data_IF_683737384879
#
_entry.id   IF_683737384879
#
_cell.length_a   1.000
_cell.length_b   1.000
_cell.length_c   1.000
_cell.angle_alpha   90.00
_cell.angle_beta   90.00
_cell.angle_gamma   90.00
#
_symmetry.space_group_name_H-M   'P 1'
#
loop_
_entity.id
_entity.type
_entity.pdbx_description
1 polymer ?
#
# COMPACT_ATOMS: atom_id res chain seq x y z
N UNK A 1 -5.57 -10.35 16.47
CA UNK A 1 -5.33 -9.99 15.48
C UNK A 1 -4.27 -8.33 16.08
N UNK A 2 -5.00 -7.11 16.91
CA UNK A 2 -4.71 -5.99 17.20
C UNK A 2 -3.57 -6.45 18.43
N UNK A 3 -3.41 -7.07 19.20
CA UNK A 3 -1.96 -7.31 19.86
C UNK A 3 -1.00 -7.91 18.63
N UNK A 4 -1.09 -8.91 18.14
CA UNK A 4 -0.09 -9.04 16.98
C UNK A 4 0.57 -7.94 15.87
N UNK A 5 -0.25 -7.55 15.67
CA UNK A 5 -0.13 -6.09 15.04
C UNK A 5 0.54 -5.03 15.72
N UNK A 6 -0.30 -4.86 16.93
CA UNK A 6 0.85 -3.88 17.86
C UNK A 6 2.32 -4.37 18.21
N UNK A 7 2.16 -5.54 18.44
CA UNK A 7 4.03 -6.10 18.59
C UNK A 7 4.77 -6.05 17.37
N UNK A 8 4.55 -6.42 16.31
CA UNK A 8 5.11 -6.44 15.29
C UNK A 8 5.49 -5.00 14.16
N UNK A 9 4.40 -4.43 14.13
CA UNK A 9 4.84 -2.76 14.35
C UNK A 9 5.41 -2.24 15.17
N UNK A 10 4.92 -1.77 16.52
CA UNK A 10 5.79 -1.30 17.42
C UNK A 10 6.73 -1.56 17.82
N UNK A 11 6.80 -2.76 18.69
CA UNK A 11 7.90 -3.52 19.25
C UNK A 11 9.03 -4.35 17.95
N UNK A 12 8.23 -5.13 17.01
CA UNK A 12 9.42 -5.58 16.13
C UNK A 12 9.53 -4.51 15.01
N UNK A 13 8.87 -3.70 14.23
CA UNK A 13 9.21 -3.06 13.29
C UNK A 13 10.02 -1.55 13.53
N UNK A 14 9.39 -1.17 14.94
CA UNK A 14 9.80 0.51 15.17
C UNK A 14 11.08 0.14 15.87
N UNK A 15 10.84 -0.25 17.22
CA UNK A 15 11.54 -0.79 18.86
C UNK A 15 13.30 -1.69 18.35
N UNK A 16 12.93 -2.58 17.90
CA UNK A 16 14.20 -3.10 17.22
C UNK A 16 14.71 -3.23 15.61
N UNK A 17 13.54 -3.18 14.91
CA UNK A 17 13.98 -2.91 13.56
C UNK A 17 14.86 -1.91 13.12
N UNK A 18 14.11 -0.45 13.52
CA UNK A 18 14.87 0.61 13.70
C UNK A 18 16.30 1.09 14.12
N UNK A 19 16.74 0.64 14.89
CA UNK A 19 18.32 0.73 15.54
C UNK A 19 19.06 -0.34 15.09
N UNK A 20 18.54 -1.16 14.43
CA UNK A 20 19.67 -2.26 13.65
C UNK A 20 19.20 -1.85 12.70
N UNK A 21 18.54 -1.09 12.12
CA UNK A 21 18.29 -0.38 10.79
C UNK A 21 19.66 0.94 10.48
N UNK A 22 19.68 1.45 11.54
CA UNK A 22 20.23 2.84 11.98
C UNK A 22 21.81 2.22 12.09
N UNK A 23 22.29 1.23 12.60
CA UNK A 23 23.59 0.53 13.00
C UNK A 23 23.87 0.19 11.47
N UNK A 24 23.46 -0.32 10.55
CA UNK A 24 23.72 -0.99 9.44
C UNK A 24 24.09 0.09 8.14
N UNK A 25 23.08 0.91 8.19
CA UNK A 25 23.27 2.82 7.51
C UNK A 25 24.54 2.85 7.62
N UNK A 26 25.03 3.18 9.51
CA UNK A 26 26.26 3.82 9.45
C UNK A 26 27.58 2.39 9.14
N UNK A 27 27.55 1.44 9.21
CA UNK A 27 27.96 0.51 8.76
C UNK A 27 28.74 0.59 7.70
N UNK A 28 27.55 0.37 6.36
CA UNK A 28 27.77 0.05 5.25
C UNK A 28 27.85 1.47 4.66
N UNK A 29 27.09 2.90 5.19
CA UNK A 29 27.47 3.79 4.33
C UNK A 29 26.39 4.09 3.32
N UNK A 30 25.44 3.57 3.57
CA UNK A 30 24.34 3.15 2.41
C UNK A 30 22.89 3.21 3.24
N UNK A 31 21.79 3.74 2.74
CA UNK A 31 19.94 3.71 2.81
C UNK A 31 19.82 2.24 3.23
N UNK A 32 19.14 1.98 4.24
CA UNK A 32 18.30 0.43 4.74
C UNK A 32 17.54 1.16 4.99
N UNK A 33 15.93 0.25 3.97
CA UNK A 33 14.89 0.80 4.31
C UNK A 33 14.19 0.52 5.10
N UNK A 34 12.97 1.33 6.06
CA UNK A 34 12.35 0.22 6.86
C UNK A 34 11.21 -0.27 6.61
N UNK A 35 10.29 0.14 4.86
CA UNK A 35 9.47 -0.92 4.79
C UNK A 35 10.10 -1.75 3.12
N UNK A 36 9.61 -2.50 2.93
CA UNK A 36 10.07 -3.16 1.70
C UNK A 36 8.50 -3.14 0.96
N UNK A 37 8.46 -2.09 -0.25
CA UNK A 37 7.44 -2.60 -1.19
C UNK A 37 7.39 -3.80 -2.04
N UNK A 38 6.14 -4.46 -2.50
CA UNK A 38 6.79 -5.67 -3.39
C UNK A 38 5.40 -6.09 -3.89
N UNK A 39 5.62 -6.03 -5.28
CA UNK A 39 4.26 -6.86 -6.02
C UNK A 39 4.49 -8.07 -6.75
N UNK A 40 3.87 -8.88 -5.66
CA UNK A 40 4.06 -10.22 -6.02
C UNK A 40 3.34 -10.68 -7.20
N UNK A 41 2.81 -10.16 -8.05
CA UNK A 41 1.74 -10.33 -9.40
C UNK A 41 2.01 -8.94 -10.12
N UNK A 42 2.26 -8.80 -11.64
CA UNK A 42 1.29 -7.81 -12.55
C UNK A 42 0.11 -8.41 -12.64
N UNK A 43 -0.33 -9.32 -12.69
CA UNK A 43 -1.67 -9.44 -13.03
C UNK A 43 -2.35 -8.74 -12.21
N UNK A 44 -3.90 -8.31 -12.72
CA UNK A 44 -4.94 -7.43 -11.79
C UNK A 44 -6.32 -7.83 -12.72
N UNK A 45 -7.02 -8.08 -11.96
CA UNK A 45 -9.17 -8.43 -12.26
C UNK A 45 -9.58 -7.25 -12.83
N UNK A 46 -8.75 -6.26 -12.72
CA UNK A 46 -9.42 -4.58 -12.97
C UNK A 46 -8.69 -3.80 -13.84
N UNK A 47 -9.23 -3.08 -15.05
CA UNK A 47 -8.45 -2.37 -16.10
C UNK A 47 -8.78 -0.65 -15.44
N UNK A 48 -7.74 -0.44 -14.65
CA UNK A 48 -8.67 1.25 -13.57
C UNK A 48 -7.74 2.47 -14.90
N UNK A 49 -8.71 3.13 -15.18
CA UNK A 49 -8.24 4.59 -15.82
C UNK A 49 -6.69 4.98 -15.48
N UNK A 50 -5.54 5.23 -16.10
CA UNK A 50 -4.58 5.86 -15.54
C UNK A 50 -3.80 4.92 -14.31
N UNK A 51 -3.57 3.66 -14.52
CA UNK A 51 -3.27 3.00 -13.73
C UNK A 51 -1.91 3.10 -13.63
N UNK A 52 -1.18 3.41 -12.43
CA UNK A 52 0.54 3.23 -12.63
C UNK A 52 1.39 1.76 -13.19
N UNK A 53 0.89 0.85 -12.26
CA UNK A 53 0.89 -0.76 -12.72
C UNK A 53 0.92 -1.40 -13.88
N UNK A 54 0.10 -0.74 -14.97
CA UNK A 54 -0.73 -0.99 -16.45
C UNK A 54 1.08 -1.49 -17.48
N UNK A 55 2.44 -0.50 -16.66
CA UNK A 55 3.69 -0.63 -17.21
C UNK A 55 3.93 -1.69 -17.17
N UNK A 56 3.64 -2.88 -16.06
CA UNK A 56 4.19 -4.01 -16.16
C UNK A 56 3.18 -5.25 -16.69
N UNK A 57 2.24 -4.93 -17.39
CA UNK A 57 1.25 -5.81 -17.97
C UNK A 57 0.46 -7.16 -17.32
N UNK A 58 0.50 -7.89 -17.61
CA UNK A 58 -0.19 -8.92 -16.59
C UNK A 58 0.10 -10.69 -16.22
N UNK A 59 1.70 -10.47 -16.82
CA UNK A 59 2.18 -12.21 -16.67
C UNK A 59 3.79 -11.85 -15.88
N UNK A 60 4.13 -11.09 -15.25
CA UNK A 60 5.33 -11.15 -14.47
C UNK A 60 4.82 -11.42 -13.45
N UNK A 61 5.29 -12.28 -12.54
CA UNK A 61 5.23 -13.00 -11.29
C UNK A 61 6.44 -12.74 -10.12
N UNK A 62 6.44 -12.69 -9.08
CA UNK A 62 7.80 -13.14 -7.89
C UNK A 62 6.98 -14.79 -7.77
N UNK A 63 8.36 -15.84 -7.42
CA UNK A 63 7.90 -16.82 -6.86
C UNK A 63 7.22 -16.81 -5.58
N UNK A 64 6.86 -17.40 -4.77
CA UNK A 64 6.95 -17.91 -3.33
C UNK A 64 7.90 -17.55 -2.77
N UNK A 65 9.38 -18.45 -3.45
CA UNK A 65 10.50 -18.42 -2.88
C UNK A 65 11.30 -17.46 -2.70
N UNK A 66 11.00 -16.46 -3.88
CA UNK A 66 11.82 -15.60 -4.13
C UNK A 66 11.53 -14.07 -2.81
N UNK A 67 10.21 -14.34 -2.55
CA UNK A 67 8.77 -13.25 -2.25
C UNK A 67 9.86 -13.65 -0.20
N UNK A 68 9.69 -15.03 -0.26
CA UNK A 68 9.98 -15.70 1.04
C UNK A 68 11.78 -15.07 1.46
N UNK A 69 12.44 -15.23 0.56
CA UNK A 69 14.21 -14.73 0.53
C UNK A 69 13.80 -13.56 0.50
N UNK A 70 13.15 -12.07 -0.07
CA UNK A 70 13.40 -10.85 0.44
C UNK A 70 12.69 -10.48 1.68
N UNK A 71 12.01 -11.48 2.23
CA UNK A 71 11.32 -10.85 3.20
C UNK A 71 12.63 -11.70 4.37
N UNK A 72 13.41 -12.75 4.34
CA UNK A 72 14.31 -13.48 5.00
C UNK A 72 15.42 -12.12 4.95
N UNK A 73 15.93 -11.37 3.87
CA UNK A 73 17.03 -10.95 3.92
C UNK A 73 16.89 -9.37 3.87
N UNK A 74 15.18 -9.04 4.34
CA UNK A 74 14.62 -7.80 4.94
C UNK A 74 14.96 -7.59 6.36
N UNK A 75 14.40 -8.88 7.12
CA UNK A 75 14.80 -9.33 8.42
C UNK A 75 16.21 -9.25 9.36
N UNK A 76 17.26 -9.45 8.36
CA UNK A 76 18.28 -9.85 8.40
C UNK A 76 18.94 -7.59 8.60
N UNK A 77 18.56 -7.33 7.97
CA UNK A 77 18.34 -5.85 8.00
C UNK A 77 17.96 -4.85 8.46
N UNK A 78 16.44 -5.64 9.42
CA UNK A 78 15.89 -5.18 10.34
C UNK A 78 14.81 -4.99 9.76
N UNK A 79 14.04 -4.90 8.49
CA UNK A 79 12.53 -4.65 7.96
C UNK A 79 12.38 -5.90 8.34
N UNK A 80 10.75 -5.11 9.29
CA UNK A 80 9.82 -6.03 9.54
C UNK A 80 8.34 -5.17 8.76
N UNK A 81 8.36 -4.25 7.90
CA UNK A 81 7.01 -3.77 7.59
C UNK A 81 7.48 -4.04 6.17
N UNK A 82 6.30 -5.15 5.35
CA UNK A 82 6.16 -5.30 4.34
C UNK A 82 5.06 -4.60 3.55
N UNK A 83 5.05 -4.37 2.58
CA UNK A 83 3.62 -3.54 1.60
C UNK A 83 3.71 -4.49 0.48
N UNK A 84 2.66 -4.93 -0.03
CA UNK A 84 2.61 -5.66 -1.12
C UNK A 84 1.64 -4.85 -2.02
N UNK A 85 1.54 -4.65 -3.28
CA UNK A 85 1.39 -3.85 -4.47
C UNK A 85 0.90 -4.15 -5.47
N UNK A 86 1.19 -3.90 -6.40
CA UNK A 86 1.49 -4.30 -8.17
C UNK A 86 0.41 -4.47 -8.80
N UNK A 87 0.01 -5.26 -9.58
CA UNK A 87 -1.53 -5.72 -10.32
C UNK A 87 -2.63 -5.61 -8.99
N UNK A 88 -2.93 -6.81 -9.25
CA UNK A 88 -3.82 -7.55 -7.19
C UNK A 88 -3.02 -8.21 -7.23
N UNK A 89 -2.65 -7.64 -5.91
CA UNK A 89 -1.79 -8.94 -4.78
C UNK A 89 -2.50 -9.98 -4.46
N UNK A 90 -3.88 -10.05 -3.99
CA UNK A 90 -5.09 -10.70 -3.55
C UNK A 90 -5.31 -11.97 -4.81
N UNK A 91 -4.80 -11.74 -6.41
CA UNK A 91 -4.92 -12.90 -7.05
C UNK A 91 -4.18 -14.40 -6.32
N UNK A 92 -3.35 -13.59 -5.67
CA UNK A 92 -2.66 -14.95 -5.37
C UNK A 92 -2.53 -15.19 -3.62
N UNK A 93 -3.52 -14.42 -3.03
CA UNK A 93 -3.94 -14.59 -1.81
C UNK A 93 -3.37 -16.25 -1.03
N UNK A 94 -3.38 -17.17 -1.73
CA UNK A 94 -3.17 -18.18 -0.61
C UNK A 94 -1.22 -18.21 -0.50
N UNK A 95 -1.09 -17.54 -1.07
CA UNK A 95 0.76 -17.47 -1.43
C UNK A 95 0.82 -16.04 -0.04
N UNK A 96 0.14 -15.29 -0.23
CA UNK A 96 0.39 -14.07 0.73
C UNK A 96 -0.28 -14.64 2.21
N UNK A 97 -1.11 -15.72 2.50
CA UNK A 97 -1.61 -16.36 4.05
C UNK A 97 -0.36 -16.70 4.26
N UNK A 98 0.36 -17.78 3.58
CA UNK A 98 1.17 -18.29 3.46
C UNK A 98 2.88 -17.87 3.84
N UNK A 99 2.63 -16.58 3.52
CA UNK A 99 3.93 -15.77 3.77
C UNK A 99 3.78 -15.55 5.06
N UNK A 100 2.59 -14.49 5.43
CA UNK A 100 2.16 -14.47 6.43
C UNK A 100 1.80 -15.17 8.03
N UNK A 101 1.66 -16.38 7.42
CA UNK A 101 2.12 -17.03 8.48
C UNK A 101 3.61 -17.64 8.83
N UNK A 102 3.93 -17.94 8.23
CA UNK A 102 5.70 -18.01 8.22
C UNK A 102 6.58 -17.18 8.69
N UNK A 103 5.98 -15.84 8.36
CA UNK A 103 6.86 -14.28 8.66
C UNK A 103 5.53 -13.91 10.02
N UNK A 104 5.55 -14.70 10.60
CA UNK A 104 4.16 -14.23 11.76
C UNK A 104 4.83 -12.88 12.84
N UNK A 105 6.15 -12.56 12.97
CA UNK A 105 6.91 -11.29 13.32
C UNK A 105 6.96 -10.42 12.42
N UNK A 106 6.77 -10.38 11.15
CA UNK A 106 6.38 -9.39 10.36
C UNK A 106 4.73 -9.05 10.61
N UNK A 107 4.79 -7.38 10.05
CA UNK A 107 3.42 -6.65 9.46
C UNK A 107 3.69 -6.43 8.30
N UNK A 108 2.26 -7.08 7.52
CA UNK A 108 2.09 -6.27 6.00
C UNK A 108 0.72 -5.67 5.70
N UNK A 109 1.33 -4.56 5.48
CA UNK A 109 0.27 -3.96 4.00
C UNK A 109 -0.39 -4.27 3.34
N UNK A 110 -1.30 -4.51 2.19
CA UNK A 110 -1.57 -4.51 0.85
C UNK A 110 -2.71 -3.93 0.81
N UNK A 111 -2.18 -3.22 -0.40
CA UNK A 111 -2.63 -2.20 -1.03
C UNK A 111 -3.84 -3.15 -2.17
N UNK A 112 -5.08 -3.11 -2.11
CA UNK A 112 -5.86 -3.66 -2.91
C UNK A 112 -7.38 -3.17 -3.42
N UNK A 113 -7.77 -3.60 -4.83
CA UNK A 113 -9.25 -3.20 -5.03
C UNK A 113 -9.96 -3.87 -4.17
N UNK A 114 -10.07 -4.54 -3.24
CA UNK A 114 -10.74 -5.62 -2.47
C UNK A 114 -12.02 -6.41 -3.34
N UNK A 115 -11.59 -6.63 -4.49
CA UNK A 115 -12.61 -7.14 -4.96
C UNK A 115 -12.83 -8.87 -5.10
N UNK A 116 -11.69 -9.23 -4.67
CA UNK A 116 -11.31 -10.70 -4.10
C UNK A 116 -11.72 -10.99 -2.83
N UNK A 117 -12.01 -10.51 -2.12
CA UNK A 117 -11.62 -9.80 -0.68
C UNK A 117 -13.36 -10.91 0.00
N UNK A 118 -13.24 -12.22 0.03
CA UNK A 118 -14.14 -13.20 0.42
C UNK A 118 -14.46 -13.67 1.76
N UNK A 119 -15.27 -14.50 2.09
CA UNK A 119 -14.98 -14.76 4.04
C UNK A 119 -14.03 -15.72 4.24
N UNK A 120 -13.75 -16.87 3.38
CA UNK A 120 -13.22 -17.19 3.42
C UNK A 120 -11.43 -16.61 3.81
N UNK A 121 -11.43 -16.06 2.99
CA UNK A 121 -10.01 -14.96 2.93
C UNK A 121 -9.89 -14.09 4.08
N UNK A 122 -11.41 -13.45 4.40
CA UNK A 122 -11.27 -12.98 6.17
C UNK A 122 -11.13 -14.14 7.41
N UNK A 123 -11.39 -15.55 7.42
CA UNK A 123 -11.23 -15.93 7.91
C UNK A 123 -9.68 -16.14 7.96
N UNK A 124 -8.95 -16.23 7.23
CA UNK A 124 -7.38 -16.45 7.33
C UNK A 124 -6.70 -15.19 7.53
N UNK A 125 -7.63 -13.90 7.36
CA UNK A 125 -6.67 -12.80 7.79
C UNK A 125 -6.90 -12.88 9.34
N UNK A 126 -8.08 -13.22 10.04
CA UNK A 126 -7.87 -13.46 11.46
C UNK A 126 -7.35 -14.77 12.01
N UNK A 127 -6.99 -15.70 11.05
CA UNK A 127 -6.11 -16.61 11.44
C UNK A 127 -4.55 -16.18 11.69
N UNK A 128 -4.05 -15.43 10.84
CA UNK A 128 -2.69 -14.97 10.54
C UNK A 128 -2.55 -13.91 11.71
N UNK A 129 -3.31 -13.18 11.77
CA UNK A 129 -3.67 -11.98 12.55
C UNK A 129 -2.57 -10.80 12.11
N UNK A 130 -1.58 -10.96 11.29
CA UNK A 130 -0.63 -9.95 10.73
C UNK A 130 -0.83 -9.33 9.55
N UNK A 131 -1.50 -8.99 8.87
CA UNK A 131 -2.42 -8.58 7.81
C UNK A 131 -3.45 -7.38 7.46
N UNK A 132 -2.94 -6.37 7.01
CA UNK A 132 -4.05 -5.32 6.81
C UNK A 132 -4.34 -5.13 5.56
N UNK A 133 -5.30 -5.19 5.11
CA UNK A 133 -5.68 -4.50 3.74
C UNK A 133 -5.80 -2.67 3.53
N UNK A 134 -5.25 -2.16 2.49
CA UNK A 134 -5.19 -0.80 2.19
C UNK A 134 -6.34 -0.76 1.20
N UNK A 135 -7.55 -0.76 1.09
CA UNK A 135 -8.73 -0.65 0.57
C UNK A 135 -8.31 0.32 -0.87
N UNK A 136 -8.39 0.72 -1.45
CA UNK A 136 -8.66 1.30 -2.89
C UNK A 136 -9.60 1.60 -3.61
N UNK A 137 -10.11 3.17 -2.98
CA UNK A 137 -11.67 3.61 -3.31
C UNK A 137 -11.41 4.97 -3.51
N UNK A 138 -12.23 5.67 -4.39
CA UNK A 138 -11.62 6.51 -5.23
C UNK A 138 -13.20 7.98 -4.91
N UNK A 139 -13.82 7.75 -3.80
CA UNK A 139 -14.77 8.43 -3.30
C UNK A 139 -16.08 7.54 -3.35
N UNK A 140 -17.26 8.57 -3.53
CA UNK A 140 -18.63 7.70 -3.64
C UNK A 140 -18.41 6.98 -4.80
N UNK A 141 -19.71 6.34 -5.11
CA UNK A 141 -20.17 4.80 -6.11
C UNK A 141 -19.73 5.77 -8.21
N UNK A 142 -20.05 6.66 -7.74
CA UNK A 142 -19.98 7.31 -9.57
C UNK A 142 -18.08 7.56 -9.48
N UNK A 143 -17.52 7.93 -8.55
CA UNK A 143 -16.19 8.61 -8.96
C UNK A 143 -15.51 7.33 -8.53
N UNK A 144 -15.35 5.85 -8.13
CA UNK A 144 -15.55 4.83 -7.92
C UNK A 144 -15.22 3.97 -8.85
N UNK A 145 -16.47 4.01 -10.03
CA UNK A 145 -17.01 2.88 -10.70
C UNK A 145 -16.25 3.60 -12.04
N UNK A 146 -16.32 5.20 -12.09
CA UNK A 146 -15.61 5.74 -13.45
C UNK A 146 -14.53 5.41 -13.86
N UNK A 147 -13.98 5.41 -12.51
CA UNK A 147 -12.13 5.11 -12.57
C UNK A 147 -11.66 3.69 -12.83
N UNK A 148 -12.80 2.83 -11.59
CA UNK A 148 -12.48 1.01 -11.76
C UNK A 148 -13.08 0.05 -12.42
N UNK A 149 -14.28 0.50 -12.95
CA UNK A 149 -15.06 -0.01 -13.72
C UNK A 149 -16.60 -0.13 -13.00
N UNK A 150 -17.35 -0.58 -13.69
CA UNK A 150 -18.72 -0.08 -13.37
C UNK A 150 -19.11 -1.78 -12.12
N UNK A 151 -20.05 -1.68 -10.39
CA UNK A 151 -20.09 -2.50 -9.76
C UNK A 151 -18.99 -2.57 -9.13
N UNK A 152 -17.64 -1.74 -8.78
CA UNK A 152 -16.79 -2.35 -7.95
C UNK A 152 -16.77 -1.31 -7.10
N UNK A 153 -17.78 -0.45 -6.99
CA UNK A 153 -18.01 0.52 -5.41
C UNK A 153 -18.62 -0.69 -4.69
N UNK A 154 -19.52 -1.39 -5.05
CA UNK A 154 -20.56 -2.33 -4.44
C UNK A 154 -19.36 -3.17 -3.80
N UNK A 155 -18.42 -4.00 -4.88
CA UNK A 155 -18.21 -4.95 -4.35
C UNK A 155 -16.97 -4.37 -3.11
N UNK A 156 -16.23 -3.45 -3.02
CA UNK A 156 -15.13 -2.80 -2.02
C UNK A 156 -16.50 -2.62 -1.09
N UNK A 157 -17.63 -2.27 -0.97
CA UNK A 157 -18.12 -1.73 0.36
C UNK A 157 -18.47 -3.30 1.08
N UNK A 158 -19.14 -4.17 0.00
CA UNK A 158 -19.43 -5.55 0.69
C UNK A 158 -18.45 -6.01 1.68
N UNK A 159 -16.68 -5.58 1.01
CA UNK A 159 -15.71 -6.53 1.47
C UNK A 159 -15.40 -5.61 2.75
N UNK A 160 -15.35 -3.86 3.00
CA UNK A 160 -15.80 -3.32 3.84
C UNK A 160 -16.49 -4.01 5.04
N UNK A 161 -17.53 -4.39 4.82
CA UNK A 161 -18.83 -4.76 5.69
C UNK A 161 -18.08 -6.53 6.08
N UNK A 162 -17.81 -7.48 5.73
CA UNK A 162 -17.05 -8.68 5.73
C UNK A 162 -15.81 -8.09 7.04
N UNK A 163 -15.25 -7.18 6.72
CA UNK A 163 -13.94 -7.28 7.68
C UNK A 163 -14.31 -6.44 9.09
N UNK A 164 -15.55 -5.17 8.46
CA UNK A 164 -16.02 -4.97 10.09
C UNK A 164 -16.53 -5.84 10.67
N UNK A 165 -17.57 -6.94 10.13
CA UNK A 165 -18.18 -7.77 10.77
C UNK A 165 -16.97 -8.41 11.91
N UNK A 166 -16.07 -8.99 10.93
CA UNK A 166 -14.86 -9.82 11.57
C UNK A 166 -14.26 -8.91 12.55
N UNK A 167 -14.39 -7.73 13.19
CA UNK A 167 -13.33 -6.45 13.68
C UNK A 167 -11.76 -6.40 12.83
N UNK A 168 -12.02 -6.96 12.11
CA UNK A 168 -10.07 -6.80 11.36
C UNK A 168 -9.64 -5.15 10.65
N UNK A 169 -8.77 -5.07 11.61
CA UNK A 169 -8.01 -3.35 10.88
C UNK A 169 -7.73 -3.64 9.33
N UNK A 170 -8.59 -2.41 8.84
CA UNK A 170 -8.20 -2.11 7.63
C UNK A 170 -8.48 -0.66 7.47
N UNK A 171 -7.84 -0.36 6.39
CA UNK A 171 -7.66 1.38 5.69
C UNK A 171 -8.08 1.71 3.98
N UNK A 172 -8.41 2.69 4.40
CA UNK A 172 -8.45 2.94 2.49
C UNK A 172 -7.14 3.89 2.06
N UNK A 173 -7.62 3.36 0.81
CA UNK A 173 -6.07 3.56 -0.25
C UNK A 173 -7.03 4.86 -1.05
N UNK A 174 -6.82 6.36 -0.98
CA UNK A 174 -7.39 6.74 -2.20
C UNK A 174 -6.59 7.55 -2.99
N UNK A 175 -6.47 7.21 -4.27
CA UNK A 175 -6.19 8.26 -5.39
C UNK A 175 -6.91 10.01 -6.01
N UNK A 176 -6.33 11.08 -5.27
CA UNK A 176 -7.31 12.00 -6.16
C UNK A 176 -6.57 12.21 -7.46
N UNK A 177 -7.69 13.25 -8.04
CA UNK A 177 -7.68 13.07 -9.45
C UNK A 177 -8.30 14.53 -9.51
N UNK A 178 -8.09 15.03 -10.95
CA UNK A 178 -9.27 16.37 -10.80
C UNK A 178 -10.43 16.17 -11.13
N UNK A 179 -10.87 14.79 -11.25
CA UNK A 179 -12.25 14.62 -11.79
C UNK A 179 -12.80 14.02 -10.39
N UNK A 180 -12.24 13.31 -9.50
CA UNK A 180 -12.76 12.89 -8.27
C UNK A 180 -12.91 13.88 -6.83
N UNK A 181 -11.89 14.91 -7.28
CA UNK A 181 -11.87 15.78 -6.41
C UNK A 181 -12.68 16.12 -5.15
N UNK A 182 -14.14 16.29 -5.93
CA UNK A 182 -14.93 16.73 -5.04
C UNK A 182 -15.76 15.62 -3.89
N UNK A 183 -15.59 14.56 -4.53
CA UNK A 183 -16.24 13.18 -3.98
C UNK A 183 -15.34 13.06 -3.26
N UNK A 184 -13.89 12.58 -3.18
CA UNK A 184 -13.00 12.12 -2.43
C UNK A 184 -12.83 13.38 -0.89
N UNK A 185 -12.49 14.18 -1.03
CA UNK A 185 -12.48 15.48 -0.45
C UNK A 185 -13.56 15.92 0.42
N UNK A 186 -15.04 15.38 0.24
CA UNK A 186 -16.15 15.69 1.12
C UNK A 186 -16.00 15.75 2.44
N UNK A 187 -16.98 16.34 3.26
CA UNK A 187 -16.76 15.59 4.55
C UNK A 187 -17.57 14.28 4.80
N UNK A 188 -18.84 14.60 3.95
CA UNK A 188 -19.51 13.14 3.63
C UNK A 188 -19.11 12.25 3.55
N UNK A 189 -18.14 12.09 2.39
CA UNK A 189 -16.97 10.79 2.41
C UNK A 189 -16.19 10.03 3.38
N UNK A 190 -15.78 10.96 4.08
CA UNK A 190 -14.75 11.26 5.11
C UNK A 190 -15.86 10.46 6.37
N UNK A 191 -16.62 10.74 6.51
CA UNK A 191 -17.48 10.48 7.66
C UNK A 191 -18.12 9.21 7.40
N UNK A 192 -18.45 8.90 5.92
CA UNK A 192 -18.45 7.49 5.62
C UNK A 192 -17.73 6.16 5.96
N UNK A 193 -16.39 6.85 5.51
CA UNK A 193 -15.13 5.98 6.51
C UNK A 193 -15.51 5.27 7.37
N UNK A 194 -15.31 6.78 8.07
CA UNK A 194 -15.78 6.42 9.98
C UNK A 194 -16.67 5.47 10.17
N UNK A 195 -17.91 5.39 9.44
CA UNK A 195 -19.33 4.98 9.67
C UNK A 195 -19.03 3.21 9.57
N UNK A 196 -17.83 3.59 8.69
CA UNK A 196 -17.72 1.75 7.93
C UNK A 196 -16.60 1.02 8.78
N UNK A 197 -16.10 1.65 9.85
CA UNK A 197 -15.12 1.50 10.43
C UNK A 197 -13.56 1.24 9.56
N UNK A 198 -12.97 2.02 9.34
CA UNK A 198 -11.51 2.54 8.69
C UNK A 198 -10.96 2.84 9.93
N UNK A 199 -9.84 2.65 9.87
CA UNK A 199 -9.04 2.65 11.22
C UNK A 199 -8.03 3.82 10.60
N UNK A 200 -7.69 3.96 9.39
CA UNK A 200 -7.04 5.04 8.43
C UNK A 200 -7.12 5.06 6.95
N UNK A 201 -7.14 6.49 6.21
CA UNK A 201 -6.88 6.67 4.84
C UNK A 201 -5.83 6.80 4.33
N UNK A 202 -5.04 6.53 3.45
CA UNK A 202 -3.83 7.17 2.69
C UNK A 202 -4.76 7.57 1.42
N UNK A 203 -3.89 9.07 1.29
CA UNK A 203 -4.30 10.15 -0.01
C UNK A 203 -2.94 10.21 -0.63
N UNK A 204 -3.27 9.85 -1.99
CA UNK A 204 -1.94 9.68 -2.91
C UNK A 204 -2.57 10.78 -4.45
N UNK A 205 -1.88 11.73 -4.34
CA UNK A 205 -2.19 12.26 -5.79
C UNK A 205 -1.96 11.17 -6.86
N UNK A 206 -2.80 11.85 -7.67
CA UNK A 206 -2.42 10.68 -9.57
C UNK A 206 -0.62 11.06 -10.29
N UNK A 207 -0.48 10.07 -10.47
CA UNK A 207 0.66 10.30 -10.77
C UNK A 207 0.67 9.85 -12.44
N UNK A 208 0.90 10.58 -13.61
CA UNK A 208 0.82 10.03 -14.78
C UNK A 208 1.90 9.59 -15.14
N UNK A 209 2.12 7.74 -14.92
CA UNK A 209 3.61 6.81 -14.92
C UNK A 209 2.73 6.11 -15.70
N UNK A 210 3.73 5.11 -16.46
CA UNK A 210 3.02 4.10 -17.07
C UNK A 210 2.82 3.89 -18.44
N UNK A 211 2.63 3.35 -18.95
CA UNK A 211 1.90 3.44 -20.54
C UNK A 211 0.12 3.77 -20.99
N UNK A 212 -0.04 3.26 -19.93
CA UNK A 212 -1.45 3.96 -19.79
C UNK A 212 -1.90 5.09 -19.14
N UNK A 213 -1.09 5.93 -18.56
CA UNK A 213 -0.96 7.47 -18.17
C UNK A 213 -1.88 8.60 -18.60
N UNK A 214 -3.11 8.88 -17.92
CA UNK A 214 -4.47 9.80 -18.17
C UNK A 214 -3.70 10.89 -17.83
N UNK A 215 -3.25 11.85 -18.21
CA UNK A 215 -2.87 13.28 -17.76
C UNK A 215 -3.97 14.26 -17.92
N UNK A 216 -4.99 14.08 -18.12
CA UNK A 216 -6.50 14.55 -17.80
C UNK A 216 -6.48 14.48 -16.38
N UNK A 217 -6.10 14.00 -15.60
CA UNK A 217 -6.24 13.13 -14.59
C UNK A 217 -5.90 14.02 -13.46
N UNK A 218 -4.54 14.37 -13.51
CA UNK A 218 -4.10 15.15 -12.77
C UNK A 218 -4.82 16.32 -12.04
N UNK A 219 -4.41 16.33 -10.80
CA UNK A 219 -5.73 17.34 -9.95
C UNK A 219 -4.48 19.51 -10.25
N UNK A 220 -5.63 19.97 -9.90
CA UNK A 220 -5.13 21.58 -10.37
C UNK A 220 -4.38 21.88 -8.72
N UNK A 221 -3.77 23.42 -9.14
CA UNK A 221 -2.54 23.52 -7.57
C UNK A 221 -3.59 23.62 -7.07
N UNK A 222 -4.69 24.26 -7.11
CA UNK A 222 -5.95 24.70 -6.61
C UNK A 222 -6.67 23.14 -5.54
N UNK A 223 -6.70 22.37 -6.60
CA UNK A 223 -7.10 21.08 -5.85
C UNK A 223 -6.39 20.39 -4.82
N UNK A 224 -4.93 20.72 -5.44
CA UNK A 224 -3.62 19.69 -4.30
C UNK A 224 -3.86 20.82 -3.06
N UNK A 225 -4.28 22.36 -3.23
CA UNK A 225 -4.03 22.99 -2.06
C UNK A 225 -5.54 22.55 -1.07
N UNK A 226 -6.29 22.31 -1.61
CA UNK A 226 -7.59 22.02 -0.85
C UNK A 226 -7.84 20.57 -0.31
N UNK A 227 -7.13 19.98 -0.89
CA UNK A 227 -6.65 18.27 -0.28
C UNK A 227 -5.72 18.34 0.83
N UNK A 228 -4.44 19.74 0.76
CA UNK A 228 -3.87 19.48 1.95
C UNK A 228 -4.52 20.56 3.18
N UNK A 229 -5.46 21.57 2.79
CA UNK A 229 -6.18 22.07 4.28
C UNK A 229 -7.41 21.36 4.64
N UNK A 230 -8.19 20.42 3.63
CA UNK A 230 -9.12 19.86 4.15
C UNK A 230 -8.57 18.22 5.22
N UNK A 231 -7.71 17.66 4.62
CA UNK A 231 -7.26 16.05 5.25
C UNK A 231 -6.88 16.56 6.61
N UNK A 232 -5.77 18.04 6.93
CA UNK A 232 -5.42 18.31 7.71
C UNK A 232 -6.76 18.84 8.74
N UNK A 233 -7.63 19.73 8.61
CA UNK A 233 -8.71 19.53 8.83
C UNK A 233 -9.43 18.38 9.98
N UNK A 234 -9.86 17.10 8.80
CA UNK A 234 -10.03 15.98 9.49
C UNK A 234 -9.34 15.57 10.27
N UNK A 235 -7.86 14.95 9.66
CA UNK A 235 -7.08 14.47 10.85
C UNK A 235 -7.40 15.32 12.18
N UNK A 236 -7.59 16.80 12.63
CA UNK A 236 -7.48 17.15 13.40
C UNK A 236 -8.79 17.04 14.06
N UNK A 237 -10.09 16.77 14.02
CA UNK A 237 -11.11 17.19 14.20
C UNK A 237 -11.73 15.81 13.71
N UNK A 238 -11.42 15.00 13.02
CA UNK A 238 -11.74 13.35 13.14
C UNK A 238 -11.50 12.27 14.12
N UNK A 239 -12.15 11.05 14.02
CA UNK A 239 -11.47 9.73 14.50
C UNK A 239 -11.04 8.47 13.60
N UNK A 240 -10.45 9.66 12.64
CA UNK A 240 -9.58 8.68 11.41
C UNK A 240 -8.49 9.21 11.19
N UNK A 241 -7.27 8.08 11.32
CA UNK A 241 -6.11 8.74 11.09
C UNK A 241 -5.93 8.94 9.34
N UNK A 242 -5.93 9.88 8.59
CA UNK A 242 -5.27 10.59 7.54
C UNK A 242 -3.99 10.71 7.45
N UNK A 243 -3.74 10.11 6.46
CA UNK A 243 -2.27 10.66 5.39
C UNK A 243 -2.27 11.07 4.33
N UNK A 244 -1.47 12.64 4.31
CA UNK A 244 -1.50 12.72 2.72
C UNK A 244 -0.44 12.59 2.50
N UNK A 245 -0.13 11.27 1.30
CA UNK A 245 1.55 11.01 1.32
C UNK A 245 2.36 11.89 0.69
N UNK A 246 2.21 12.96 -0.47
CA UNK A 246 3.19 13.79 -1.00
C UNK A 246 3.24 14.92 -0.27
N UNK A 247 1.70 15.67 0.60
CA UNK A 247 1.79 16.68 0.98
C UNK A 247 2.51 16.50 2.38
N UNK A 248 2.38 15.42 3.18
CA UNK A 248 2.74 14.97 4.18
C UNK A 248 4.96 15.05 5.03
N UNK A 249 4.87 15.13 3.36
CA UNK A 249 7.04 15.22 3.14
C UNK A 249 7.55 16.16 4.17
N UNK A 250 6.55 17.19 4.50
CA UNK A 250 6.82 18.56 5.34
C UNK A 250 7.81 17.60 6.71
N UNK A 251 6.72 17.03 7.38
CA UNK A 251 7.13 15.75 8.48
C UNK A 251 8.18 14.92 8.56
N UNK A 252 8.87 15.01 7.18
CA UNK A 252 9.65 13.10 7.15
C UNK A 252 10.40 14.17 6.62
N UNK A 253 11.01 15.27 6.46
CA UNK A 253 11.91 15.83 5.59
C UNK A 253 12.30 15.71 4.74
N UNK A 254 11.12 15.42 3.74
CA UNK A 254 10.76 15.18 1.90
C UNK A 254 10.76 14.07 1.76
N UNK A 255 11.30 13.45 0.33
CA UNK A 255 10.94 12.12 -0.01
C UNK A 255 11.55 10.95 0.48
N UNK A 256 10.76 9.72 0.66
CA UNK A 256 11.22 8.91 1.61
C UNK A 256 11.82 7.83 0.88
N UNK A 257 11.76 7.85 -0.59
CA UNK A 257 12.14 6.71 -1.19
C UNK A 257 12.99 6.34 -1.57
N UNK A 258 13.62 5.82 -2.11
CA UNK A 258 15.14 5.48 -2.83
C UNK A 258 15.67 4.82 -1.80
N UNK A 259 15.03 3.91 -0.98
CA UNK A 259 15.82 2.80 0.16
C UNK A 259 16.06 3.95 1.21
N UNK A 260 15.63 5.62 1.39
CA UNK A 260 15.44 6.43 2.23
C UNK A 260 14.75 5.79 3.65
N UNK A 261 13.81 5.07 3.57
CA UNK A 261 12.68 4.45 4.38
C UNK A 261 12.38 3.24 3.60
N UNK A 262 11.78 3.71 2.46
CA UNK A 262 11.03 1.96 1.81
C UNK A 262 11.87 2.28 0.09
N UNK A 263 11.79 1.06 -0.25
CA UNK A 263 12.26 0.44 -1.89
C UNK A 263 10.97 -0.04 -2.20
N UNK A 264 10.69 -0.34 -3.68
CA UNK A 264 9.71 -0.99 -4.55
C UNK A 264 10.65 -1.91 -5.07
N UNK A 265 10.32 -3.48 -5.43
CA UNK A 265 10.65 -4.52 -5.65
C UNK A 265 9.27 -5.03 -6.95
N UNK A 266 9.64 -4.68 -7.74
CA UNK A 266 8.58 -4.67 -9.24
C UNK A 266 8.31 -6.34 -9.48
N UNK A 267 7.23 -6.92 -9.73
CA UNK A 267 7.04 -8.14 -10.17
C UNK A 267 8.24 -8.81 -10.66
N UNK A 268 8.70 -8.26 -12.03
CA UNK A 268 10.18 -8.91 -12.88
C UNK A 268 10.97 -8.89 -11.78
N UNK A 269 11.27 -8.70 -10.47
CA UNK A 269 12.06 -8.69 -9.73
C UNK A 269 13.31 -7.69 -9.40
N UNK A 270 13.01 -6.48 -10.52
CA UNK A 270 13.63 -5.11 -10.56
C UNK A 270 13.50 -4.57 -8.81
N UNK A 271 14.73 -4.14 -8.73
CA UNK A 271 14.49 -3.03 -7.23
C UNK A 271 14.60 -1.37 -7.72
N UNK A 272 13.22 -1.31 -8.05
CA UNK A 272 13.06 0.08 -8.03
C UNK A 272 13.37 1.45 -6.78
N UNK A 273 13.54 2.76 -6.84
CA UNK A 273 13.76 3.51 -6.04
C UNK A 273 12.24 4.04 -5.81
N UNK A 274 11.39 3.31 -6.19
CA UNK A 274 9.88 4.30 -6.12
C UNK A 274 8.93 3.72 -7.19
N UNK A 275 7.46 3.30 -6.43
CA UNK A 275 6.60 2.55 -7.51
C UNK A 275 5.91 3.85 -8.64
N UNK A 276 6.55 4.74 -8.91
CA UNK A 276 6.40 5.84 -9.94
C UNK A 276 8.12 5.89 -10.98
N UNK A 277 8.72 5.11 -10.37
CA UNK A 277 10.00 4.89 -11.44
C UNK A 277 10.39 4.00 -11.62
N UNK A 278 9.69 3.51 -13.10
CA UNK A 278 9.79 2.13 -13.44
C UNK A 278 11.41 2.29 -14.09
N UNK A 279 12.26 2.14 -13.61
CA UNK A 279 14.11 2.16 -13.74
C UNK A 279 15.20 1.46 -12.76
N UNK A 280 15.61 0.46 -12.78
CA UNK A 280 16.36 0.07 -11.83
C UNK A 280 17.62 -0.83 -12.98
N UNK A 281 18.75 -0.88 -11.95
CA UNK A 281 19.89 -1.40 -12.32
C UNK A 281 20.41 -2.59 -11.73
N UNK A 282 19.39 -3.10 -10.66
CA UNK A 282 19.53 -4.02 -9.55
C UNK A 282 18.03 -5.00 -9.69
N UNK A 283 18.54 -6.79 -9.72
CA UNK A 283 17.46 -7.20 -9.76
C UNK A 283 17.64 -8.54 -8.39
N UNK A 284 17.13 -9.09 -8.44
CA UNK A 284 16.72 -9.72 -7.03
C UNK A 284 17.76 -11.10 -7.34
N UNK A 285 17.04 -11.17 -8.59
CA UNK A 285 17.76 -12.50 -8.58
C UNK A 285 19.01 -12.63 -9.25
N UNK A 286 20.10 -11.49 -9.39
CA UNK A 286 21.58 -11.20 -9.65
C UNK A 286 22.23 -10.67 -8.37
N UNK A 287 21.40 -9.72 -7.80
CA UNK A 287 21.38 -9.35 -6.11
C UNK A 287 21.17 -9.43 -4.84
N UNK A 288 22.08 -9.58 -3.66
CA UNK A 288 21.16 -9.82 -2.38
C UNK A 288 20.55 -8.29 -2.13
N UNK A 289 19.49 -7.91 -1.44
CA UNK A 289 19.05 -6.77 -0.85
C UNK A 289 19.71 -5.30 -0.46
N UNK A 290 21.35 -5.83 0.44
CA UNK A 290 22.18 -4.96 0.43
C UNK A 290 23.04 -4.87 -0.49
N UNK A 291 23.73 -5.95 -1.57
CA UNK A 291 24.41 -5.00 -2.59
C UNK A 291 23.21 -4.14 -3.91
N UNK A 292 21.99 -4.09 -3.74
CA UNK A 292 21.12 -3.39 -4.34
C UNK A 292 21.02 -1.85 -3.74
#
# INVERSE_FOLDING_TARGET
>A
VTKTLAVNFFINAALTGWPKEEKLRQKYNCNIPWAILLDPTSACNLHCTGCWAAEYGHKLNLTYDEIDDIICQGKELGVYMYIYTGGEPLVRKKDLIKLCEKHSDCVFLCFTNATLIDEDFTNEMLRVGNLVPAISLEGFEEATDDRRGNGVYQKVIHAMELLRKKKLIYGISCCYTSANYNSITSEEFYDSLIDLGAYFVWYFHYMPVGNDAAPQLLPTPEQRIGVYEKIRKYRATKPLFAMDFQNDAEYVGGCIAGGRRYLHINANGDIDPCVFIHYSDSNIREKTLLQA
#
